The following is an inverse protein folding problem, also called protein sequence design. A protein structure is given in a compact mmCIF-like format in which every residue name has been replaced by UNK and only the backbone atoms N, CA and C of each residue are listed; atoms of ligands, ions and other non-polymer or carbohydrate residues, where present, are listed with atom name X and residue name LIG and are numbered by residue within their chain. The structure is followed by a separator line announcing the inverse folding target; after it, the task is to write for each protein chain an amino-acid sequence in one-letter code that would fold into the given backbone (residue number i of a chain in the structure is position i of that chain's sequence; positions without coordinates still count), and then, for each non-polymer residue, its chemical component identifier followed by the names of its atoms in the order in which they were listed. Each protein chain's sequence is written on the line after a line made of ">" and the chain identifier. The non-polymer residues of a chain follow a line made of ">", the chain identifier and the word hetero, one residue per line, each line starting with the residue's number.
data_IF_637770902225
#
_entry.id   IF_637770902225
#
_cell.length_a   1.000
_cell.length_b   1.000
_cell.length_c   1.000
_cell.angle_alpha   90.00
_cell.angle_beta   90.00
_cell.angle_gamma   90.00
#
_symmetry.space_group_name_H-M   'P 1'
#
loop_
_entity.id
_entity.type
_entity.pdbx_description
1 polymer ?
#
# COMPACT_ATOMS: atom_id res chain seq x y z
N UNK A 1 15.41 3.02 -3.12
CA UNK A 1 14.85 3.43 -4.60
C UNK A 1 13.67 3.50 -4.39
N UNK A 2 13.08 4.34 -5.17
CA UNK A 2 11.45 5.38 -5.33
C UNK A 2 10.49 3.95 -5.60
N UNK A 3 9.47 4.27 -5.11
CA UNK A 3 8.56 2.59 -5.61
C UNK A 3 8.07 2.89 -6.28
N UNK A 4 7.98 3.74 -7.76
CA UNK A 4 7.55 4.28 -8.72
C UNK A 4 8.25 3.59 -9.66
N UNK A 5 8.92 2.92 -9.98
CA UNK A 5 10.04 1.83 -10.53
C UNK A 5 8.91 0.40 -9.81
N UNK A 6 8.57 0.24 -8.86
CA UNK A 6 8.04 -0.95 -8.47
C UNK A 6 6.84 -1.32 -9.48
N UNK A 7 5.99 -0.76 -9.65
CA UNK A 7 4.45 -1.13 -10.24
C UNK A 7 5.14 -1.66 -12.05
N UNK A 8 6.02 -1.06 -12.52
CA UNK A 8 6.38 -0.89 -13.82
C UNK A 8 6.98 -2.85 -14.47
N UNK A 9 7.00 -3.29 -14.03
CA UNK A 9 7.72 -4.49 -14.00
C UNK A 9 6.93 -5.85 -13.19
N UNK A 10 6.36 -5.87 -11.68
CA UNK A 10 5.91 -6.82 -10.97
C UNK A 10 4.24 -7.02 -11.34
N UNK A 11 4.29 -8.17 -11.36
CA UNK A 11 2.94 -9.29 -11.66
C UNK A 11 1.51 -8.60 -10.86
N UNK A 12 0.85 -7.36 -11.01
CA UNK A 12 0.08 -7.12 -10.36
C UNK A 12 -1.16 -7.65 -10.69
N UNK A 13 -2.21 -8.34 -9.33
CA UNK A 13 -3.33 -8.86 -9.76
C UNK A 13 -4.11 -8.56 -8.90
N UNK A 14 -5.37 -8.83 -9.26
CA UNK A 14 -6.95 -8.40 -8.54
C UNK A 14 -7.08 -9.78 -7.63
N UNK A 15 -7.17 -10.00 -6.48
CA UNK A 15 -7.92 -10.68 -5.89
C UNK A 15 -9.26 -10.90 -5.41
N UNK A 16 -9.71 -9.68 -4.96
CA UNK A 16 -11.04 -9.36 -4.93
C UNK A 16 -11.33 -7.67 -5.17
N UNK A 17 -12.69 -7.04 -5.22
CA UNK A 17 -12.94 -5.73 -5.32
C UNK A 17 -12.07 -4.98 -4.67
N UNK A 18 -11.53 -5.37 -3.89
CA UNK A 18 -10.76 -4.32 -2.97
C UNK A 18 -9.19 -4.61 -2.26
N UNK A 19 -9.12 -5.80 -3.02
CA UNK A 19 -7.35 -5.70 -2.65
C UNK A 19 -6.76 -6.60 -3.88
N UNK A 20 -5.49 -5.69 -4.17
CA UNK A 20 -4.44 -5.70 -4.71
C UNK A 20 -3.83 -6.59 -4.71
N UNK A 21 -3.13 -7.66 -5.03
CA UNK A 21 -2.03 -8.95 -4.94
C UNK A 21 -0.43 -8.08 -5.96
N UNK A 22 0.53 -7.99 -5.56
CA UNK A 22 1.23 -7.48 -6.19
C UNK A 22 2.74 -8.50 -6.12
N UNK A 23 3.50 -8.73 -7.07
CA UNK A 23 4.44 -9.74 -6.90
C UNK A 23 5.92 -9.08 -6.85
N UNK A 24 6.77 -9.11 -5.91
CA UNK A 24 8.27 -8.37 -6.12
C UNK A 24 9.06 -8.86 -6.56
N UNK A 25 9.00 -10.01 -6.82
CA UNK A 25 9.96 -10.90 -7.90
C UNK A 25 10.37 -12.32 -6.83
N UNK A 26 10.20 -11.73 -5.28
CA UNK A 26 10.45 -12.87 -4.26
C UNK A 26 9.04 -13.04 -3.11
N UNK A 27 8.55 -12.52 -3.26
CA UNK A 27 6.78 -12.93 -2.01
C UNK A 27 6.20 -11.46 -2.69
N UNK A 28 4.97 -12.47 -2.62
CA UNK A 28 3.67 -11.54 -2.98
C UNK A 28 3.20 -10.41 -1.63
N UNK A 29 2.93 -8.95 -2.13
CA UNK A 29 2.14 -8.33 -1.20
C UNK A 29 0.72 -8.19 -1.68
N UNK A 30 0.08 -7.63 -0.59
CA UNK A 30 -1.24 -7.61 -0.63
C UNK A 30 -1.97 -6.02 -0.09
N UNK A 31 -2.12 -5.48 -0.70
CA UNK A 31 -3.23 -4.40 -0.58
C UNK A 31 -4.20 -4.18 -0.16
N UNK A 32 -4.98 -4.21 0.85
CA UNK A 32 -6.41 -4.57 1.37
C UNK A 32 -6.78 -2.80 2.00
N UNK A 33 -7.61 -2.61 0.76
CA UNK A 33 -8.62 -1.31 0.92
C UNK A 33 -9.54 -1.30 1.79
N UNK A 34 -10.05 -2.56 1.52
CA UNK A 34 -11.16 -1.95 3.03
C UNK A 34 -10.53 -2.58 4.45
N UNK A 35 -9.74 -3.10 4.72
CA UNK A 35 -8.97 -3.32 5.94
C UNK A 35 -8.00 -2.04 6.30
N UNK A 36 -7.69 -1.28 5.30
CA UNK A 36 -6.66 -0.49 5.06
C UNK A 36 -5.75 -0.71 5.68
N UNK A 37 -4.54 -2.19 5.03
CA UNK A 37 -3.64 -2.55 5.45
C UNK A 37 -2.94 -3.25 4.52
N UNK A 38 -1.41 -3.34 4.26
CA UNK A 38 -0.58 -3.60 3.55
C UNK A 38 -0.02 -5.18 4.34
N UNK A 39 -0.21 -6.17 3.15
CA UNK A 39 0.58 -7.44 4.09
C UNK A 39 1.69 -7.48 2.93
N UNK A 40 2.88 -7.97 3.66
CA UNK A 40 3.77 -8.20 3.36
C UNK A 40 4.81 -9.03 4.08
N UNK A 41 4.23 -10.56 3.25
CA UNK A 41 4.76 -12.08 3.81
C UNK A 41 4.09 -12.01 5.33
N UNK A 42 4.71 -11.89 6.30
CA UNK A 42 4.61 -11.98 7.52
C UNK A 42 3.97 -10.90 8.32
N UNK A 43 4.75 -9.77 7.80
CA UNK A 43 4.27 -8.39 8.40
C UNK A 43 2.86 -7.95 8.02
N UNK A 44 1.98 -7.05 8.68
CA UNK A 44 0.83 -6.35 8.33
C UNK A 44 1.23 -4.68 8.71
N UNK A 45 1.55 -3.90 7.53
CA UNK A 45 1.63 -2.14 7.78
C UNK A 45 0.60 -1.80 6.92
N UNK A 46 -0.02 -0.44 8.39
CA UNK A 46 -1.51 -0.21 8.39
C UNK A 46 -0.97 0.93 7.20
N UNK A 47 -1.80 1.36 6.89
CA UNK A 47 -1.98 2.39 5.27
C UNK A 47 -1.43 3.80 6.41
N UNK A 48 -1.43 4.43 7.38
CA UNK A 48 -1.25 5.02 8.29
C UNK A 48 0.51 5.31 7.89
N UNK A 49 1.24 3.95 7.55
CA UNK A 49 2.72 3.91 7.50
C UNK A 49 2.98 4.36 6.18
N UNK A 50 2.34 4.11 5.28
CA UNK A 50 2.65 3.90 4.09
C UNK A 50 2.53 5.13 3.27
N UNK A 51 3.30 5.69 2.25
CA UNK A 51 3.33 6.94 1.27
C UNK A 51 2.00 6.47 0.84
N UNK A 52 1.45 8.21 0.49
CA UNK A 52 -0.07 8.44 0.22
C UNK A 52 0.50 7.91 -1.41
N UNK A 53 1.45 8.41 -1.86
CA UNK A 53 1.86 7.63 -3.69
C UNK A 53 1.37 6.78 -3.67
N UNK A 54 2.53 6.09 -3.03
CA UNK A 54 2.16 4.22 -3.42
C UNK A 54 1.19 3.75 -2.99
N UNK A 55 -0.21 3.96 -2.14
CA UNK A 55 -1.19 4.02 -1.83
C UNK A 55 -2.45 4.53 -3.17
N UNK A 56 -1.92 5.48 -3.56
CA UNK A 56 -3.21 5.93 -4.84
C UNK A 56 -2.43 5.05 -5.75
N UNK A 57 -0.88 4.70 -6.38
CA UNK A 57 -0.78 3.98 -7.27
C UNK A 57 -1.36 2.45 -7.72
N UNK A 58 -1.62 2.16 -5.96
CA UNK A 58 -1.81 0.35 -5.86
C UNK A 58 -3.19 0.54 -6.17
N UNK A 59 -4.04 1.77 -5.81
CA UNK A 59 -5.53 2.47 -6.05
C UNK A 59 -5.90 1.90 -7.29
N UNK A 60 -4.84 3.03 -7.93
CA UNK A 60 -5.42 3.04 -9.54
C UNK A 60 -5.14 1.71 -10.16
N UNK A 61 -4.08 1.26 -10.02
CA UNK A 61 -3.79 -0.24 -10.47
C UNK A 61 -4.53 -0.93 -10.12
N UNK A 62 -5.47 -1.54 -8.77
CA UNK A 62 -6.49 -2.48 -8.83
C UNK A 62 -7.62 -1.56 -9.35
N UNK A 63 -7.93 -0.31 -9.99
CA UNK A 63 -8.90 -0.22 -10.65
C UNK A 63 -8.75 -0.17 -12.32
N UNK A 64 -7.61 -0.45 -13.00
CA UNK A 64 -7.37 -0.55 -14.13
C UNK A 64 -7.98 -2.33 -14.26
N UNK A 65 -7.72 -2.82 -13.00
CA UNK A 65 -7.38 -4.43 -12.90
C UNK A 65 -9.42 -4.91 -12.63
N UNK A 66 -10.15 -3.99 -12.91
CA UNK A 66 -11.74 -3.67 -12.85
C UNK A 66 -12.07 -4.11 -11.41
N UNK A 67 -11.16 -3.54 -10.17
CA UNK A 67 -11.29 -3.53 -8.61
C UNK A 67 -12.14 -1.87 -8.64
N UNK A 68 -12.77 -2.14 -7.30
CA UNK A 68 -13.68 -1.10 -6.97
C UNK A 68 -13.54 -0.84 -5.47
N UNK A 69 -11.87 -0.24 -5.16
CA UNK A 69 -11.51 0.01 -4.08
C UNK A 69 -12.49 1.37 -3.28
N UNK A 70 -12.73 1.10 -2.20
CA UNK A 70 -12.97 2.36 -1.33
C UNK A 70 -12.27 3.44 -1.26
N UNK A 71 -13.14 4.77 -1.38
CA UNK A 71 -11.53 5.88 -1.38
C UNK A 71 -10.77 6.16 -0.43
N UNK A 72 -9.94 6.23 -0.37
CA UNK A 72 -8.57 6.56 0.54
C UNK A 72 -8.98 7.47 2.04
N UNK A 73 -8.75 7.12 2.72
CA UNK A 73 -9.30 8.60 4.13
C UNK A 73 -8.63 9.81 3.31
N UNK A 74 -9.19 10.80 3.86
CA UNK A 74 -8.22 12.32 3.97
C UNK A 74 -7.56 12.12 4.43
N UNK A 75 -6.28 12.65 4.19
CA UNK A 75 -4.53 12.67 4.60
C UNK A 75 -4.89 13.41 5.98
N UNK A 76 -4.65 12.68 6.88
CA UNK A 76 -4.48 12.78 8.40
C UNK A 76 -3.50 13.60 8.19
N UNK A 77 -3.59 15.03 8.99
CA UNK A 77 -2.07 15.54 8.95
C UNK A 77 -1.06 14.75 9.18
N UNK A 78 0.13 14.78 8.90
CA UNK A 78 1.64 14.05 8.76
C UNK A 78 1.82 14.13 9.95
N UNK A 79 1.09 13.04 11.13
CA UNK A 79 1.71 13.24 12.54
C UNK A 79 3.16 12.71 12.42
N UNK A 80 4.01 13.75 11.92
CA UNK A 80 5.61 13.30 12.02
C UNK A 80 5.87 11.96 13.41
N UNK A 81 6.62 11.22 12.19
CA UNK A 81 7.56 10.09 13.01
C UNK A 81 7.96 10.36 14.53
N UNK A 82 7.52 9.54 15.63
CA UNK A 82 7.89 10.16 16.75
C UNK A 82 8.98 10.01 16.58
N UNK A 83 9.95 11.51 16.68
CA UNK A 83 11.57 11.23 16.90
C UNK A 83 11.23 10.90 18.53
N UNK A 84 11.61 9.94 19.00
CA UNK A 84 12.44 9.32 20.23
C UNK A 84 13.67 9.86 20.84
N UNK A 85 12.53 11.21 21.15
CA UNK A 85 13.61 11.70 22.28
C UNK A 85 14.71 10.77 23.35
N UNK A 86 15.43 10.08 23.22
CA UNK A 86 15.73 9.30 24.20
C UNK A 86 16.80 10.64 25.12
N UNK A 87 15.75 10.87 26.21
CA UNK A 87 16.59 12.02 27.37
C UNK A 87 17.46 11.25 27.92
N UNK A 88 18.23 11.54 28.02
CA UNK A 88 19.91 10.84 28.79
C UNK A 88 20.15 12.26 29.42
#
# INVERSE_FOLDING_TARGET
>A
MPLKDAFNGLDSNKVNGSVLRVYNGCFYTYYDFAQRVMYSGQASIPFSQLDRESLIEARDKLIELKGTPPELPPEAPATQAPVRKFNL
#
